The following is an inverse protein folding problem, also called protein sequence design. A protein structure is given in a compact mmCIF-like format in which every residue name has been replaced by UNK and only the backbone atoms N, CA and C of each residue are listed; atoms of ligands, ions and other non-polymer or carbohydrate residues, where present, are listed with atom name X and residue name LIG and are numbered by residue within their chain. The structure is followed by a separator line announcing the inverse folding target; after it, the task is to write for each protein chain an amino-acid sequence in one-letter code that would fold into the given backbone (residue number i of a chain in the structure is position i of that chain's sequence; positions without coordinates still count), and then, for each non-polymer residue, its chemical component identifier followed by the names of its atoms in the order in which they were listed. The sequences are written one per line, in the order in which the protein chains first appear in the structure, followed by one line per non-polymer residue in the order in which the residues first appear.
data_IF_853058708317
#
_entry.id   IF_853058708317
#
_cell.length_a   1.000
_cell.length_b   1.000
_cell.length_c   1.000
_cell.angle_alpha   90.00
_cell.angle_beta   90.00
_cell.angle_gamma   90.00
#
_symmetry.space_group_name_H-M   'P 1'
#
loop_
_entity.id
_entity.type
_entity.pdbx_description
1 polymer ?
#
# COMPACT_ATOMS: atom_id res chain seq x y z
N UNK A 1 -14.45 -26.70 -1.16
CA UNK A 1 -12.55 -26.15 -0.53
C UNK A 1 -12.04 -27.45 -0.88
N UNK A 2 -11.05 -26.67 -1.45
CA UNK A 2 -9.77 -28.01 -1.55
C UNK A 2 -8.95 -28.06 -1.10
N UNK A 3 -8.86 -28.85 -0.13
CA UNK A 3 -7.74 -28.91 1.37
C UNK A 3 -6.23 -29.17 0.48
N UNK A 4 -5.83 -28.60 0.98
CA UNK A 4 -4.21 -28.55 0.29
C UNK A 4 -3.52 -29.35 1.88
N UNK A 5 -3.70 -30.80 1.24
CA UNK A 5 -2.74 -31.30 2.16
C UNK A 5 -1.61 -31.75 2.17
N UNK A 6 -0.29 -31.59 3.30
CA UNK A 6 0.84 -31.75 4.05
C UNK A 6 0.83 -33.23 3.13
N UNK A 7 1.85 -34.16 2.33
CA UNK A 7 2.16 -35.43 2.03
C UNK A 7 2.77 -36.10 3.47
N UNK A 8 3.75 -35.20 3.92
CA UNK A 8 4.30 -35.94 4.83
C UNK A 8 3.46 -36.38 6.59
N UNK A 9 3.11 -35.29 7.04
CA UNK A 9 2.04 -35.43 8.25
C UNK A 9 0.75 -35.36 8.37
N UNK A 10 0.09 -35.54 7.09
CA UNK A 10 -0.96 -35.17 6.78
C UNK A 10 -2.33 -34.17 7.52
N UNK A 11 -1.20 -33.10 7.61
CA UNK A 11 -1.77 -31.93 8.16
C UNK A 11 -2.48 -30.92 6.61
N UNK A 12 -3.63 -30.50 7.52
CA UNK A 12 -4.39 -29.65 6.39
C UNK A 12 -3.92 -28.15 6.28
N UNK A 13 -3.07 -28.14 5.17
CA UNK A 13 -2.85 -26.40 4.94
C UNK A 13 -4.25 -25.09 5.28
N UNK A 14 -4.55 -24.69 5.81
CA UNK A 14 -6.02 -23.92 5.25
C UNK A 14 -5.76 -23.17 3.89
N UNK A 15 -6.98 -23.30 3.40
CA UNK A 15 -6.90 -22.13 2.12
C UNK A 15 -8.36 -22.52 1.06
N UNK A 16 -8.50 -21.48 0.31
CA UNK A 16 -9.31 -21.86 -0.48
C UNK A 16 -8.88 -21.67 -1.95
N UNK A 17 -9.19 -22.66 -3.13
CA UNK A 17 -9.19 -22.69 -4.43
C UNK A 17 -10.01 -22.96 -5.19
N UNK A 18 -10.29 -21.70 -6.16
CA UNK A 18 -11.57 -21.74 -6.89
C UNK A 18 -12.91 -22.14 -6.40
N UNK A 19 -13.57 -21.78 -7.38
CA UNK A 19 -15.67 -22.17 -6.83
C UNK A 19 -16.45 -21.54 -7.25
N UNK A 20 -17.37 -21.52 -7.33
CA UNK A 20 -19.04 -20.37 -7.03
C UNK A 20 -18.44 -18.95 -6.50
N UNK A 21 -18.70 -18.07 -7.19
CA UNK A 21 -17.99 -16.43 -6.67
C UNK A 21 -17.11 -16.54 -5.92
N UNK A 22 -15.59 -17.41 -6.37
CA UNK A 22 -14.10 -17.21 -6.39
C UNK A 22 -13.58 -17.84 -7.07
N UNK A 23 -13.45 -17.34 -8.73
CA UNK A 23 -13.08 -18.46 -9.55
C UNK A 23 -11.66 -17.66 -9.81
N UNK A 24 -10.57 -18.62 -10.57
CA UNK A 24 -9.72 -18.40 -10.97
C UNK A 24 -8.57 -17.64 -9.51
N UNK A 25 -9.18 -17.87 -8.41
CA UNK A 25 -8.49 -17.43 -7.05
C UNK A 25 -7.74 -18.70 -6.55
N UNK A 26 -6.69 -18.42 -5.32
CA UNK A 26 -6.03 -19.05 -4.22
C UNK A 26 -5.41 -18.16 -3.10
N UNK A 27 -6.46 -19.10 -1.93
CA UNK A 27 -5.81 -18.28 -0.71
C UNK A 27 -4.88 -19.67 -0.17
N UNK A 28 -3.98 -19.32 0.58
CA UNK A 28 -3.43 -20.16 1.59
C UNK A 28 -2.95 -19.72 3.20
N UNK A 29 -3.33 -20.37 3.97
CA UNK A 29 -3.03 -19.97 4.97
C UNK A 29 -4.19 -19.32 6.35
N UNK A 30 -5.34 -19.44 5.65
CA UNK A 30 -6.42 -19.41 6.21
C UNK A 30 -7.97 -20.06 5.23
N UNK A 31 -8.77 -20.22 5.82
CA UNK A 31 -9.94 -20.41 4.76
C UNK A 31 -10.90 -19.38 4.81
N UNK A 32 -10.90 -18.53 5.72
CA UNK A 32 -12.15 -17.37 6.12
C UNK A 32 -11.97 -16.53 4.98
N UNK A 33 -12.92 -15.75 4.85
CA UNK A 33 -13.51 -14.88 3.49
C UNK A 33 -14.39 -13.76 3.77
N UNK A 34 -14.69 -12.89 3.85
CA UNK A 34 -15.97 -12.33 3.71
C UNK A 34 -16.92 -13.18 3.14
N UNK A 35 -18.29 -13.05 3.02
CA UNK A 35 -19.14 -13.78 1.81
C UNK A 35 -19.50 -13.10 0.77
N UNK A 36 -18.43 -14.06 -0.11
CA UNK A 36 -18.11 -13.77 -1.60
C UNK A 36 -19.60 -13.61 -2.58
N UNK A 37 -19.03 -12.78 -3.55
CA UNK A 37 -20.12 -12.61 -4.40
C UNK A 37 -19.34 -12.25 -5.31
N UNK A 38 -18.67 -13.24 -6.43
CA UNK A 38 -18.23 -13.34 -7.73
C UNK A 38 -16.82 -12.47 -7.78
N UNK A 39 -15.78 -12.94 -6.61
CA UNK A 39 -14.88 -12.27 -6.92
C UNK A 39 -13.51 -13.27 -7.57
N UNK A 40 -12.87 -12.78 -8.42
CA UNK A 40 -12.08 -13.60 -8.78
C UNK A 40 -10.16 -13.12 -9.20
N UNK A 41 -9.82 -13.83 -9.59
CA UNK A 41 -8.25 -13.78 -10.08
C UNK A 41 -7.43 -13.37 -8.76
N UNK A 42 -7.73 -13.71 -7.76
CA UNK A 42 -6.51 -13.13 -6.34
C UNK A 42 -5.91 -14.19 -5.99
N UNK A 43 -5.28 -13.67 -5.04
CA UNK A 43 -4.35 -14.62 -4.49
C UNK A 43 -4.00 -14.06 -2.99
N UNK A 44 -4.34 -14.70 -2.49
CA UNK A 44 -4.01 -14.78 -1.20
C UNK A 44 -2.60 -15.34 -0.19
N UNK A 45 -1.87 -15.01 0.21
CA UNK A 45 -0.72 -15.97 0.75
C UNK A 45 -0.51 -15.43 2.18
N UNK A 46 -0.98 -15.79 3.48
CA UNK A 46 -0.66 -15.56 4.78
C UNK A 46 -1.84 -15.80 5.43
N UNK A 47 -1.56 -15.82 7.07
CA UNK A 47 -3.01 -16.05 7.82
C UNK A 47 -3.53 -14.31 7.91
N UNK A 48 -4.35 -14.23 7.48
CA UNK A 48 -5.27 -13.35 7.22
C UNK A 48 -5.40 -12.06 6.35
N UNK A 49 -4.59 -12.69 5.13
CA UNK A 49 -4.21 -12.11 3.92
C UNK A 49 -5.91 -12.29 3.23
N UNK A 50 -6.20 -10.99 2.55
CA UNK A 50 -7.90 -10.95 1.83
C UNK A 50 -8.51 -11.60 2.76
N UNK A 51 -8.80 -11.18 4.14
CA UNK A 51 -9.63 -12.00 4.71
C UNK A 51 -11.07 -11.17 5.06
N UNK A 52 -11.45 -10.25 4.41
CA UNK A 52 -12.78 -9.56 4.22
C UNK A 52 -13.20 -9.81 2.71
N UNK A 53 -12.50 -10.08 2.03
CA UNK A 53 -13.14 -10.16 0.68
C UNK A 53 -14.35 -10.70 0.23
N UNK A 54 -14.94 -10.13 -0.52
CA UNK A 54 -16.34 -9.69 -1.00
C UNK A 54 -16.43 -10.52 -2.27
N UNK A 55 -15.80 -8.82 -3.09
CA UNK A 55 -16.46 -8.85 -4.49
C UNK A 55 -15.00 -8.28 -5.14
N UNK A 56 -14.31 -8.18 -4.66
CA UNK A 56 -12.66 -7.53 -5.37
C UNK A 56 -11.92 -8.63 -6.29
N UNK A 57 -11.91 -7.69 -7.24
CA UNK A 57 -11.17 -8.49 -8.13
C UNK A 57 -9.43 -8.70 -8.54
N UNK A 58 -8.66 -9.53 -9.33
CA UNK A 58 -7.58 -9.52 -9.48
C UNK A 58 -6.58 -8.96 -8.54
N UNK A 59 -6.58 -9.34 -6.97
CA UNK A 59 -5.71 -8.54 -6.06
C UNK A 59 -4.51 -10.28 -5.51
N UNK A 60 -3.63 -9.75 -5.66
CA UNK A 60 -2.35 -9.94 -4.96
C UNK A 60 -2.30 -9.63 -3.77
N UNK A 61 -1.85 -10.71 -2.69
CA UNK A 61 -1.94 -10.34 -0.92
C UNK A 61 -0.77 -11.46 -0.40
N UNK A 62 0.36 -11.18 -0.05
CA UNK A 62 1.70 -12.20 0.24
C UNK A 62 1.85 -11.49 1.91
N UNK A 63 1.70 -12.28 3.15
CA UNK A 63 2.29 -11.97 4.49
C UNK A 63 0.66 -11.74 5.22
N UNK A 64 1.66 -11.69 6.54
CA UNK A 64 0.44 -11.71 7.30
C UNK A 64 -0.37 -10.82 7.61
N UNK A 65 -1.71 -10.86 7.41
CA UNK A 65 -2.89 -9.86 7.38
C UNK A 65 -2.60 -8.84 6.31
N UNK A 66 -1.44 -8.84 4.60
CA UNK A 66 -1.91 -8.41 4.00
C UNK A 66 -3.38 -7.90 3.61
N UNK A 67 -3.33 -7.08 3.08
CA UNK A 67 -4.91 -6.76 2.21
C UNK A 67 -6.22 -7.28 3.26
N UNK A 68 -5.65 -7.01 4.59
CA UNK A 68 -6.83 -8.37 5.31
C UNK A 68 -8.05 -7.58 5.34
N UNK A 69 -8.35 -5.94 4.73
CA UNK A 69 -9.48 -5.61 4.65
C UNK A 69 -9.84 -5.14 3.60
N UNK A 70 -9.39 -5.55 2.54
CA UNK A 70 -10.30 -5.56 1.09
C UNK A 70 -11.49 -6.58 0.99
N UNK A 71 -12.53 -5.64 0.54
CA UNK A 71 -13.29 -6.42 0.51
C UNK A 71 -14.29 -6.04 -1.47
N UNK A 72 -14.51 -4.77 -2.28
CA UNK A 72 -14.49 -4.67 -3.37
C UNK A 72 -13.58 -4.09 -4.32
N UNK A 73 -12.40 -3.68 -3.48
CA UNK A 73 -10.91 -3.21 -4.45
C UNK A 73 -10.43 -4.43 -4.79
N UNK A 74 -10.18 -3.59 -6.29
CA UNK A 74 -10.01 -4.42 -7.22
C UNK A 74 -8.11 -4.07 -7.84
N UNK A 75 -7.25 -4.98 -8.22
CA UNK A 75 -6.07 -4.50 -9.04
C UNK A 75 -5.47 -4.61 -7.95
N UNK A 76 -5.55 -4.67 -6.15
CA UNK A 76 -4.38 -4.07 -5.64
C UNK A 76 -3.18 -5.38 -5.43
N UNK A 77 -2.13 -4.52 -5.45
CA UNK A 77 -0.72 -6.15 -4.69
C UNK A 77 -0.56 -4.69 -3.65
N UNK A 78 -0.45 -6.20 -2.30
CA UNK A 78 -0.15 -6.00 -1.00
C UNK A 78 0.88 -7.04 -0.51
N UNK A 79 2.12 -6.82 -0.44
CA UNK A 79 3.36 -7.32 -0.68
C UNK A 79 4.34 -6.99 1.09
N UNK A 80 3.96 -8.10 2.40
CA UNK A 80 4.56 -7.63 3.14
C UNK A 80 3.65 -7.84 4.89
N UNK A 81 3.93 -8.25 5.59
CA UNK A 81 3.15 -8.42 7.05
C UNK A 81 2.12 -6.47 6.98
N UNK A 82 1.28 -6.89 7.50
CA UNK A 82 -0.03 -5.93 7.43
C UNK A 82 0.08 -4.39 6.32
N UNK A 83 0.66 -4.83 5.07
CA UNK A 83 0.75 -3.90 4.25
C UNK A 83 -0.88 -3.66 3.83
N UNK A 84 -1.04 -2.76 2.97
CA UNK A 84 -2.40 -2.61 2.88
C UNK A 84 -3.64 -2.85 3.68
N UNK A 85 -3.32 -2.81 5.43
CA UNK A 85 -4.51 -3.34 6.09
C UNK A 85 -5.60 -3.11 6.22
N UNK A 86 -5.85 -1.73 5.80
CA UNK A 86 -7.03 -0.61 6.31
C UNK A 86 -7.45 -0.72 4.73
N UNK A 87 -6.73 -0.87 3.66
CA UNK A 87 -7.47 -0.49 2.05
C UNK A 87 -8.95 -1.49 2.56
N UNK A 88 -9.73 -1.04 1.88
CA UNK A 88 -11.09 -1.61 1.53
C UNK A 88 -11.64 -1.78 0.04
N UNK A 89 -12.03 -0.38 -0.26
CA UNK A 89 -12.86 -0.37 -1.56
C UNK A 89 -11.81 0.23 -2.78
N UNK A 90 -10.72 0.53 -2.88
CA UNK A 90 -10.09 1.52 -3.49
C UNK A 90 -9.14 0.20 -4.70
N UNK A 91 -8.61 0.90 -5.38
CA UNK A 91 -8.55 -0.04 -6.57
C UNK A 91 -6.78 0.16 -7.05
N UNK A 92 -6.10 -0.54 -7.43
CA UNK A 92 -4.84 -0.09 -8.39
C UNK A 92 -3.72 0.43 -7.46
N UNK A 93 -3.68 -0.44 -6.56
CA UNK A 93 -2.70 0.09 -5.27
C UNK A 93 -1.34 -0.95 -5.50
N UNK A 94 0.17 -0.57 -5.11
CA UNK A 94 0.64 -1.43 -5.22
C UNK A 94 1.49 -0.90 -3.70
N UNK A 95 1.39 -2.01 -3.24
CA UNK A 95 1.73 -1.76 -1.15
C UNK A 95 2.67 -2.75 -1.51
N UNK A 96 4.16 -2.42 -1.08
CA UNK A 96 5.54 -3.12 -0.73
C UNK A 96 6.06 -2.98 0.69
N UNK A 97 5.95 -4.17 1.64
CA UNK A 97 7.04 -3.46 2.58
C UNK A 97 5.80 -3.86 3.41
N UNK A 98 6.63 -4.47 5.20
CA UNK A 98 5.59 -4.01 6.17
C UNK A 98 5.57 -2.99 6.91
N UNK A 99 3.98 -3.16 6.90
CA UNK A 99 3.36 -1.89 7.15
C UNK A 99 3.00 -0.84 5.69
N UNK A 100 3.56 -1.00 4.78
CA UNK A 100 3.12 -0.34 3.02
C UNK A 100 1.86 0.24 3.47
N UNK A 101 1.52 1.48 3.16
CA UNK A 101 -0.04 1.92 2.98
C UNK A 101 -0.91 1.15 4.22
N UNK A 102 -0.53 1.16 5.73
CA UNK A 102 -0.90 0.63 6.72
C UNK A 102 -2.73 1.34 6.35
N UNK A 103 -2.38 2.66 6.91
CA UNK A 103 -3.42 3.31 6.69
C UNK A 103 -4.18 4.31 5.58
N UNK A 104 -3.73 3.97 4.73
CA UNK A 104 -4.03 4.37 3.27
C UNK A 104 -5.60 3.47 2.83
N UNK A 105 -6.31 4.75 2.21
CA UNK A 105 -7.68 4.81 1.94
C UNK A 105 -8.04 4.73 0.70
N UNK A 106 -7.11 5.70 -0.15
CA UNK A 106 -7.06 6.04 -1.44
C UNK A 106 -6.76 5.09 -2.54
N UNK A 107 -6.77 4.91 -3.66
CA UNK A 107 -6.31 4.60 -4.72
C UNK A 107 -5.28 4.86 -5.61
N UNK A 108 -4.78 4.25 -6.28
CA UNK A 108 -3.82 4.28 -7.09
C UNK A 108 -2.28 5.06 -7.16
N UNK A 109 -2.03 4.20 -5.43
CA UNK A 109 -0.77 4.89 -5.28
C UNK A 109 0.26 3.85 -5.20
N UNK A 110 1.66 3.88 -4.67
CA UNK A 110 2.71 3.72 -5.08
C UNK A 110 3.36 3.37 -3.67
N UNK A 111 3.40 2.37 -2.92
CA UNK A 111 4.27 1.99 -1.78
C UNK A 111 5.34 0.94 -1.45
N UNK A 112 6.49 1.33 -1.90
CA UNK A 112 7.28 0.32 -1.84
C UNK A 112 8.59 0.53 -0.42
N UNK A 113 8.57 -0.13 0.68
CA UNK A 113 9.60 -0.09 1.58
C UNK A 113 8.62 -0.04 3.30
N UNK A 114 9.57 -0.17 4.10
CA UNK A 114 9.15 -0.55 5.45
C UNK A 114 7.81 1.28 5.53
N UNK A 115 6.71 0.53 6.08
CA UNK A 115 5.99 2.30 5.95
C UNK A 115 5.63 2.71 4.84
N UNK A 116 6.23 2.97 3.63
CA UNK A 116 5.93 3.49 2.53
C UNK A 116 4.50 3.78 2.40
N UNK A 117 4.11 5.35 2.31
CA UNK A 117 2.97 5.23 1.99
C UNK A 117 1.94 5.05 2.87
N UNK A 118 2.45 5.01 4.74
CA UNK A 118 1.50 4.32 5.55
C UNK A 118 0.70 5.59 6.51
N UNK A 119 0.38 6.30 5.83
CA UNK A 119 -0.56 7.60 6.19
C UNK A 119 -0.69 7.17 7.86
N UNK A 120 -1.54 8.84 7.77
CA UNK A 120 -2.22 8.58 8.79
C UNK A 120 -3.49 7.61 9.30
N UNK A 121 -4.41 7.57 10.05
CA UNK A 121 -5.57 6.74 10.34
C UNK A 121 -6.84 7.72 9.08
N UNK A 122 -7.07 6.60 8.29
CA UNK A 122 -8.08 7.43 7.56
C UNK A 122 -7.50 8.03 6.38
N UNK A 123 -6.22 7.77 5.93
CA UNK A 123 -5.61 9.01 5.16
C UNK A 123 -6.30 8.19 3.93
N UNK A 124 -6.52 9.33 2.58
CA UNK A 124 -7.43 8.97 1.41
C UNK A 124 -6.40 9.66 0.18
N UNK A 125 -5.41 9.99 0.27
CA UNK A 125 -4.56 10.69 -1.02
C UNK A 125 -4.53 9.47 -1.77
N UNK A 126 -4.64 10.08 -3.49
CA UNK A 126 -4.31 8.98 -4.76
C UNK A 126 -3.22 9.35 -5.40
N UNK A 127 -2.92 8.94 -6.25
CA UNK A 127 -1.77 9.24 -7.10
C UNK A 127 -0.54 9.25 -6.54
N UNK A 128 0.15 8.53 -5.15
CA UNK A 128 1.17 8.98 -4.61
C UNK A 128 2.39 7.50 -4.82
N UNK A 129 3.43 8.30 -5.16
CA UNK A 129 4.65 7.56 -4.63
C UNK A 129 5.13 7.32 -4.05
N UNK A 130 5.41 6.91 -2.90
CA UNK A 130 6.21 6.25 -1.82
C UNK A 130 7.61 5.61 -1.83
N UNK A 131 8.62 5.64 -1.98
CA UNK A 131 9.56 4.75 -2.50
C UNK A 131 10.58 4.80 -1.68
N UNK A 132 10.75 4.10 -0.33
CA UNK A 132 11.82 4.09 0.67
C UNK A 132 11.15 3.69 1.86
N UNK A 133 12.11 3.67 3.02
CA UNK A 133 11.28 3.50 4.19
C UNK A 133 10.87 4.55 4.61
N UNK A 134 9.45 4.71 5.39
CA UNK A 134 9.01 6.02 5.76
C UNK A 134 8.90 6.45 4.81
N UNK A 135 9.00 6.61 3.30
CA UNK A 135 8.11 7.57 2.47
C UNK A 135 7.11 8.24 2.39
N UNK A 136 6.98 9.35 2.74
CA UNK A 136 5.04 10.04 3.09
C UNK A 136 4.46 9.43 4.10
N UNK A 137 5.09 8.84 4.96
CA UNK A 137 4.86 8.54 6.19
C UNK A 137 3.34 8.98 7.10
N UNK A 138 3.35 10.39 7.08
CA UNK A 138 2.44 11.27 7.39
C UNK A 138 1.39 11.76 7.29
N UNK A 139 0.85 11.36 5.49
CA UNK A 139 0.40 11.52 4.71
C UNK A 139 -1.19 11.01 5.25
N UNK A 140 -2.06 12.30 5.02
CA UNK A 140 -3.31 12.34 5.38
C UNK A 140 -4.59 12.47 4.21
N UNK A 141 -4.37 13.66 3.42
CA UNK A 141 -5.46 13.80 2.08
C UNK A 141 -4.59 14.41 0.95
N UNK A 142 -3.23 14.09 0.90
CA UNK A 142 -3.00 14.91 -0.26
C UNK A 142 -2.75 14.22 -1.62
N UNK A 143 -2.49 14.36 -2.90
CA UNK A 143 -2.47 13.44 -4.07
C UNK A 143 -1.23 14.07 -4.53
N UNK A 144 -1.59 13.39 -5.89
CA UNK A 144 -0.05 13.61 -6.49
C UNK A 144 1.02 13.24 -6.45
N UNK A 145 1.86 13.10 -4.61
CA UNK A 145 3.18 13.98 -3.99
C UNK A 145 3.88 12.27 -4.50
N UNK A 146 5.21 12.95 -4.66
CA UNK A 146 6.32 11.52 -4.81
C UNK A 146 7.34 11.60 -4.18
N UNK A 147 7.24 10.80 -2.89
CA UNK A 147 8.95 10.99 -2.03
C UNK A 147 9.43 9.45 -2.66
N UNK A 148 10.65 9.93 -2.95
CA UNK A 148 11.80 9.22 -3.70
C UNK A 148 13.05 9.07 -2.55
N UNK A 149 13.11 7.65 -1.51
CA UNK A 149 14.64 8.36 -0.46
C UNK A 149 13.73 7.50 1.01
N UNK A 150 14.81 7.18 1.93
CA UNK A 150 14.25 6.98 3.71
C UNK A 150 13.81 8.18 3.91
N UNK A 151 12.48 8.84 4.60
CA UNK A 151 12.18 9.75 5.24
C UNK A 151 11.76 10.51 4.22
N UNK A 152 11.49 10.33 3.04
CA UNK A 152 11.20 11.74 1.81
C UNK A 152 10.29 11.74 1.71
N UNK A 153 9.90 13.25 2.51
CA UNK A 153 8.92 13.92 2.74
C UNK A 153 7.93 13.34 3.62
N UNK A 154 8.22 12.73 4.50
CA UNK A 154 7.53 12.26 5.45
C UNK A 154 6.85 13.43 6.69
N UNK A 155 6.88 14.44 6.24
CA UNK A 155 6.90 15.77 7.24
C UNK A 155 4.77 16.06 6.04
N UNK A 156 4.94 15.79 4.84
CA UNK A 156 3.80 16.13 3.91
C UNK A 156 2.62 15.40 4.72
N UNK A 157 1.02 15.79 4.73
CA UNK A 157 0.06 15.75 5.34
C UNK A 157 -0.90 15.76 4.32
N UNK A 158 -1.47 16.99 3.83
CA UNK A 158 -2.25 17.14 2.96
C UNK A 158 -1.88 18.00 1.65
N UNK A 159 -0.74 18.47 1.66
CA UNK A 159 -0.19 19.03 0.54
C UNK A 159 -0.47 18.33 -0.57
N UNK A 160 -0.55 19.01 -1.88
CA UNK A 160 -0.60 17.81 -3.70
C UNK A 160 0.34 18.25 -4.26
N UNK A 161 0.45 17.36 -5.38
CA UNK A 161 2.17 17.81 -5.90
C UNK A 161 3.13 17.53 -5.57
N UNK A 162 3.71 17.41 -4.43
CA UNK A 162 4.93 18.22 -3.96
C UNK A 162 5.97 16.41 -4.82
N UNK A 163 6.92 17.26 -5.07
CA UNK A 163 8.60 16.24 -5.29
C UNK A 163 9.45 16.25 -4.22
N UNK A 164 9.66 14.95 -3.70
CA UNK A 164 10.87 15.03 -2.87
C UNK A 164 11.47 14.01 -3.52
N UNK A 165 12.74 13.72 -3.35
CA UNK A 165 13.89 12.84 -3.70
C UNK A 165 15.20 13.24 -3.02
N UNK A 166 15.37 11.92 -2.24
CA UNK A 166 16.39 11.80 -1.52
C UNK A 166 15.96 12.18 0.22
N UNK A 167 16.61 12.46 1.05
CA UNK A 167 16.74 12.59 2.12
C UNK A 167 16.27 13.61 3.11
N UNK A 168 14.94 14.01 2.62
CA UNK A 168 14.50 15.26 2.93
C UNK A 168 13.14 15.81 3.15
N UNK A 169 12.20 16.62 3.58
CA UNK A 169 11.09 17.67 3.35
C UNK A 169 10.71 18.84 2.42
N UNK A 170 9.33 19.00 2.55
CA UNK A 170 9.22 19.96 1.94
C UNK A 170 9.27 21.33 2.61
N UNK A 171 9.08 22.66 2.29
CA UNK A 171 8.87 23.52 3.69
C UNK A 171 7.41 23.75 4.49
N UNK A 172 6.71 23.14 3.58
CA UNK A 172 5.46 23.14 4.15
C UNK A 172 4.35 21.63 4.04
N UNK A 173 4.45 21.23 5.32
CA UNK A 173 3.12 19.68 4.96
C UNK A 173 1.77 19.74 4.40
N UNK A 174 1.46 20.89 4.11
CA UNK A 174 0.09 21.39 3.78
C UNK A 174 -0.06 22.26 2.02
N UNK A 175 1.29 22.46 1.97
CA UNK A 175 1.59 23.38 1.12
C UNK A 175 1.60 22.52 -0.33
N UNK A 176 1.26 23.31 -1.36
CA UNK A 176 1.25 22.61 -2.83
C UNK A 176 2.49 22.35 -3.67
N UNK A 177 2.51 21.81 -4.47
CA UNK A 177 4.13 21.85 -6.18
C UNK A 177 5.15 22.31 -5.19
N UNK A 178 5.44 22.22 -4.54
CA UNK A 178 6.82 21.59 -3.89
C UNK A 178 7.62 20.85 -4.18
N UNK A 179 9.12 21.41 -4.44
CA UNK A 179 10.22 20.48 -5.09
C UNK A 179 11.52 20.83 -3.67
N UNK A 180 11.84 19.13 -3.74
CA UNK A 180 12.90 19.19 -2.66
C UNK A 180 13.91 17.94 -3.19
N UNK A 181 15.15 17.98 -3.59
CA UNK A 181 16.42 17.14 -4.13
C UNK A 181 17.40 17.37 -3.23
N UNK A 182 17.65 16.09 -2.45
CA UNK A 182 18.61 16.46 -1.57
C UNK A 182 19.34 15.29 -1.83
N UNK A 183 20.58 14.76 -1.07
CA UNK A 183 21.43 13.99 -0.39
C UNK A 183 20.91 13.03 -0.27
N UNK A 184 20.90 11.58 -0.54
CA UNK A 184 20.34 10.59 0.44
C UNK A 184 20.90 9.74 1.73
N UNK A 185 21.92 10.44 2.12
CA UNK A 185 22.70 10.34 3.36
C UNK A 185 21.59 10.31 4.51
N UNK A 186 21.70 12.01 4.74
CA UNK A 186 20.92 12.71 6.08
C UNK A 186 20.35 13.88 5.52
N UNK A 187 20.13 14.13 3.83
CA UNK A 187 19.22 15.49 4.14
C UNK A 187 20.01 16.93 4.22
N UNK A 188 20.99 16.71 4.43
CA UNK A 188 21.99 18.13 5.33
C UNK A 188 22.51 19.02 3.80
N UNK A 189 22.87 18.37 2.27
CA UNK A 189 22.87 18.93 1.03
C UNK A 189 21.29 18.95 0.48
N UNK A 190 20.38 20.39 0.15
CA UNK A 190 19.73 20.17 -0.66
C UNK A 190 20.39 20.75 -1.88
N UNK A 191 20.08 20.10 -3.41
CA UNK A 191 20.32 20.79 -4.15
C UNK A 191 19.39 21.43 -5.19
N UNK A 192 18.63 21.28 -4.73
CA UNK A 192 17.48 21.89 -5.66
C UNK A 192 16.13 21.99 -4.78
N UNK A 193 15.41 22.84 -4.68
CA UNK A 193 14.71 23.40 -3.73
C UNK A 193 13.57 24.55 -5.05
N UNK A 194 12.01 24.42 -4.61
CA UNK A 194 11.12 24.90 -6.06
C UNK A 194 9.80 25.63 -4.86
N UNK A 195 9.01 26.22 -5.06
CA UNK A 195 8.17 25.97 -4.46
C UNK A 195 6.72 26.13 -5.08
N UNK A 196 5.92 26.40 -4.73
CA UNK A 196 3.96 26.42 -5.91
C UNK A 196 4.03 27.90 -6.68
N UNK A 197 5.00 28.89 -6.43
CA UNK A 197 5.54 29.36 -7.45
C UNK A 197 6.43 29.37 -8.20
N UNK A 198 6.44 28.53 -8.50
CA UNK A 198 7.30 27.71 -10.07
C UNK A 198 9.05 28.56 -10.02
N UNK A 199 9.27 29.32 -8.58
CA UNK A 199 11.00 29.54 -8.30
C UNK A 199 11.77 28.40 -7.99
N UNK A 200 12.69 28.15 -8.51
CA UNK A 200 13.87 27.08 -8.11
C UNK A 200 14.40 27.65 -7.50
N UNK A 201 15.47 27.53 -6.77
CA UNK A 201 16.99 28.24 -5.76
C UNK A 201 17.57 26.88 -5.72
#
# INVERSE_FOLDING_TARGET
AVAITNSVTGEIVPGKIGGTNFSNSLLIGHATTGTLNSASDNVGIGVGSLDALTSGDSNVSVGVNAGTSITSGTGNMSIGKDAAATLSTTSQNVLIGSSAGYYATGGSNVGIGHRAGHGASGANGDYNVAIGASALDSLTSGDNNIGIGKDAGDNITSGSGNVVIGVSDVASATGDDQLSISDGEDGSVVWIKGSSAGVVT
#
